data_IF_974017975610
#
_entry.id   IF_974017975610
#
_cell.length_a   1.000
_cell.length_b   1.000
_cell.length_c   1.000
_cell.angle_alpha   90.00
_cell.angle_beta   90.00
_cell.angle_gamma   90.00
#
_symmetry.space_group_name_H-M   'P 1'
#
loop_
_entity.id
_entity.type
_entity.pdbx_description
1 polymer ?
#
# COMPACT_ATOMS: atom_id res chain seq x y z
N UNK A 1 4.23 -16.48 6.67
CA UNK A 1 3.20 -15.66 6.50
C UNK A 1 2.35 -16.24 4.44
N UNK A 2 1.23 -16.12 4.85
CA UNK A 2 0.15 -16.59 3.93
C UNK A 2 -0.05 -15.74 2.92
N UNK A 3 0.02 -15.04 1.71
CA UNK A 3 0.18 -14.05 1.09
C UNK A 3 -0.32 -14.46 -0.31
N UNK A 4 -1.50 -13.70 -0.30
CA UNK A 4 -2.09 -13.92 -1.85
C UNK A 4 -2.80 -12.51 -2.24
N UNK A 5 -2.90 -12.94 -3.31
CA UNK A 5 -3.95 -11.53 -4.34
C UNK A 5 -4.61 -12.05 -5.29
N UNK A 6 -6.01 -11.49 -6.01
CA UNK A 6 -6.84 -11.83 -6.58
C UNK A 6 -7.46 -10.55 -7.27
N UNK A 7 -7.83 -10.39 -8.73
CA UNK A 7 -8.46 -9.57 -8.91
C UNK A 7 -9.68 -10.20 -9.98
N UNK A 8 -11.11 -9.49 -9.59
CA UNK A 8 -12.19 -10.55 -10.14
C UNK A 8 -12.81 -8.99 -11.32
N UNK A 9 -12.76 -9.47 -12.77
CA UNK A 9 -13.20 -8.40 -13.76
C UNK A 9 -15.18 -8.32 -13.42
N UNK A 10 -15.54 -7.11 -13.31
CA UNK A 10 -16.86 -6.45 -12.86
C UNK A 10 -17.75 -7.20 -13.92
N UNK A 11 -18.83 -7.73 -13.85
CA UNK A 11 -20.04 -7.41 -14.46
C UNK A 11 -20.05 -6.28 -15.80
N UNK A 12 -20.13 -5.54 -15.54
CA UNK A 12 -20.03 -4.63 -17.08
C UNK A 12 -18.84 -4.62 -17.63
N UNK A 13 -17.97 -4.94 -17.16
CA UNK A 13 -16.76 -4.65 -18.02
C UNK A 13 -16.83 -6.56 -18.76
N UNK A 14 -17.55 -7.22 -18.22
CA UNK A 14 -17.65 -8.85 -18.77
C UNK A 14 -18.68 -8.66 -19.72
N UNK A 15 -20.09 -7.89 -19.67
CA UNK A 15 -20.62 -7.79 -20.84
C UNK A 15 -20.32 -6.99 -22.27
N UNK A 16 -19.26 -5.66 -22.03
CA UNK A 16 -18.83 -5.16 -22.91
C UNK A 16 -18.10 -5.92 -23.83
N UNK A 17 -17.06 -6.74 -23.14
CA UNK A 17 -16.13 -7.66 -23.31
C UNK A 17 -14.27 -6.85 -22.93
N UNK A 18 -14.56 -5.98 -21.93
CA UNK A 18 -13.46 -5.41 -21.93
C UNK A 18 -12.59 -6.10 -20.99
N UNK A 19 -11.28 -5.80 -21.36
CA UNK A 19 -10.61 -6.68 -20.01
C UNK A 19 -10.61 -6.36 -18.64
N UNK A 20 -9.81 -6.79 -17.80
CA UNK A 20 -10.33 -6.42 -16.21
C UNK A 20 -9.14 -5.42 -16.12
N UNK A 21 -9.29 -4.54 -15.44
CA UNK A 21 -8.11 -3.16 -15.44
C UNK A 21 -7.69 -3.00 -14.44
N UNK A 22 -7.93 -3.90 -13.39
CA UNK A 22 -7.40 -4.06 -12.25
C UNK A 22 -5.59 -5.14 -11.77
N UNK A 23 -5.27 -4.63 -11.12
CA UNK A 23 -3.83 -5.41 -11.09
C UNK A 23 -3.52 -5.61 -9.59
N UNK A 24 -2.60 -6.71 -9.28
CA UNK A 24 -2.10 -6.54 -8.13
C UNK A 24 -1.40 -7.41 -7.75
N UNK A 25 0.09 -7.20 -6.97
CA UNK A 25 0.82 -8.20 -7.10
C UNK A 25 1.27 -8.20 -5.58
N UNK A 26 2.02 -9.79 -5.23
CA UNK A 26 2.38 -10.06 -3.77
C UNK A 26 3.47 -10.54 -3.76
N UNK A 27 4.63 -10.05 -2.90
CA UNK A 27 5.97 -10.64 -2.78
C UNK A 27 6.26 -11.19 -1.48
N UNK A 28 6.54 -12.13 -1.21
CA UNK A 28 7.21 -12.38 -0.11
C UNK A 28 8.83 -12.64 -0.36
N UNK A 29 9.50 -11.83 0.53
CA UNK A 29 11.00 -11.77 0.66
C UNK A 29 11.82 -13.20 1.45
N UNK A 30 13.13 -12.92 1.48
CA UNK A 30 13.79 -14.09 2.05
C UNK A 30 14.15 -13.75 2.94
N UNK A 31 14.12 -12.02 3.34
CA UNK A 31 14.08 -11.37 4.66
C UNK A 31 13.06 -11.52 5.49
N UNK A 32 11.97 -11.98 5.16
CA UNK A 32 10.80 -12.09 5.85
C UNK A 32 9.52 -10.88 5.75
N UNK A 33 10.30 -9.69 4.93
CA UNK A 33 9.01 -9.15 4.29
C UNK A 33 8.06 -9.37 3.47
N UNK A 34 6.98 -8.94 3.30
CA UNK A 34 5.90 -8.61 2.59
C UNK A 34 5.48 -7.54 1.87
N UNK A 35 5.30 -7.72 0.82
CA UNK A 35 4.87 -6.56 -0.50
C UNK A 35 3.28 -6.72 -0.85
N UNK A 36 2.46 -6.14 -0.45
CA UNK A 36 0.99 -6.19 -1.12
C UNK A 36 0.96 -4.56 -2.37
N UNK A 37 0.65 -5.02 -3.72
CA UNK A 37 0.38 -4.02 -4.38
C UNK A 37 -0.66 -4.01 -5.33
N UNK A 38 -1.84 -3.34 -5.00
CA UNK A 38 -2.69 -2.93 -6.24
C UNK A 38 -2.82 -1.60 -6.98
N UNK A 39 -3.59 -2.01 -8.09
CA UNK A 39 -3.93 -1.08 -8.64
C UNK A 39 -5.10 -1.17 -9.63
N UNK A 40 -5.82 -0.29 -10.02
CA UNK A 40 -7.42 0.02 -10.60
C UNK A 40 -7.10 0.96 -11.40
N UNK A 41 -7.21 0.48 -12.48
CA UNK A 41 -6.99 1.12 -13.87
C UNK A 41 -8.23 2.27 -14.24
N UNK A 42 -7.94 3.77 -14.74
CA UNK A 42 -9.50 4.69 -14.72
C UNK A 42 -9.82 4.04 -15.78
N UNK A 43 -11.24 3.69 -15.53
CA UNK A 43 -12.08 3.31 -16.74
C UNK A 43 -12.40 3.98 -17.58
N UNK A 44 -12.14 5.28 -17.93
CA UNK A 44 -12.11 6.10 -19.24
C UNK A 44 -10.76 6.51 -19.87
N UNK A 45 -9.75 6.10 -19.62
CA UNK A 45 -8.23 5.40 -20.07
C UNK A 45 -8.61 4.50 -20.92
N UNK A 46 -7.57 4.48 -22.35
CA UNK A 46 -7.71 3.59 -22.75
C UNK A 46 -7.21 2.30 -23.45
N UNK A 47 -6.11 2.31 -22.09
CA UNK A 47 -5.14 1.34 -21.48
C UNK A 47 -5.03 1.41 -20.25
N UNK A 48 -6.04 1.55 -19.19
CA UNK A 48 -5.95 1.37 -18.18
C UNK A 48 -5.16 0.33 -17.66
N UNK A 49 -5.73 -0.92 -18.05
CA UNK A 49 -5.31 -1.98 -17.64
C UNK A 49 -3.77 -2.53 -18.18
N UNK A 50 -3.13 -1.83 -18.96
CA UNK A 50 -1.36 -1.83 -19.06
C UNK A 50 -0.88 -0.98 -17.76
N UNK A 51 -1.84 0.44 -17.93
CA UNK A 51 -1.20 0.99 -16.71
C UNK A 51 -0.83 0.39 -15.61
N UNK A 52 -2.29 -0.25 -15.01
CA UNK A 52 -2.49 -1.22 -13.99
C UNK A 52 -1.16 -2.05 -13.60
N UNK A 53 -1.28 -2.67 -14.77
CA UNK A 53 -0.56 -4.16 -14.68
C UNK A 53 1.15 -3.60 -14.43
N UNK A 54 1.59 -2.49 -15.66
CA UNK A 54 2.84 -1.88 -15.12
C UNK A 54 3.23 -1.38 -13.89
N UNK A 55 2.10 -0.36 -13.48
CA UNK A 55 2.46 0.58 -11.99
C UNK A 55 2.65 -0.90 -10.84
N UNK A 56 1.89 -1.83 -10.75
CA UNK A 56 1.95 -3.35 -9.94
C UNK A 56 3.28 -3.80 -9.86
N UNK A 57 3.85 -4.19 -11.19
CA UNK A 57 4.58 -4.92 -11.92
C UNK A 57 6.00 -4.07 -11.37
N UNK A 58 6.15 -2.61 -11.68
CA UNK A 58 7.66 -1.63 -11.45
C UNK A 58 8.02 -1.58 -10.26
N UNK A 59 6.71 -1.31 -9.48
CA UNK A 59 6.62 -0.94 -8.08
C UNK A 59 7.05 -1.94 -7.53
N UNK A 60 6.12 -3.22 -7.28
CA UNK A 60 6.99 -4.87 -6.99
C UNK A 60 8.22 -5.44 -7.26
N UNK A 61 9.08 -4.74 -8.48
CA UNK A 61 10.32 -4.57 -8.92
C UNK A 61 11.00 -4.17 -7.81
N UNK A 62 11.20 -2.62 -7.67
CA UNK A 62 11.56 -1.88 -7.22
C UNK A 62 12.03 -2.25 -5.81
N UNK A 63 10.45 -2.47 -4.95
CA UNK A 63 10.35 -2.62 -3.38
C UNK A 63 11.28 -4.30 -3.09
N UNK A 64 11.47 -5.30 -4.40
CA UNK A 64 12.25 -6.46 -4.27
C UNK A 64 13.31 -6.48 -4.14
N UNK A 65 14.12 -5.51 -4.87
CA UNK A 65 15.72 -5.10 -5.30
C UNK A 65 16.40 -4.17 -3.73
N UNK A 66 15.36 -3.19 -3.42
CA UNK A 66 15.97 -2.29 -2.35
C UNK A 66 15.37 -2.19 -0.99
N UNK A 67 14.60 -3.59 -0.87
CA UNK A 67 14.56 -3.97 0.74
C UNK A 67 15.39 -4.83 1.03
N UNK A 68 16.17 -4.51 2.51
CA UNK A 68 17.19 -5.27 2.64
C UNK A 68 16.90 -6.17 4.20
N UNK A 69 17.26 -6.62 4.89
CA UNK A 69 17.68 -7.41 6.12
C UNK A 69 17.91 -6.21 6.63
N UNK A 70 17.13 -5.60 8.02
CA UNK A 70 17.32 -4.80 8.88
C UNK A 70 17.19 -2.89 8.32
N UNK A 71 16.70 -2.81 8.05
CA UNK A 71 15.84 -1.73 7.32
C UNK A 71 14.68 -1.35 8.35
N UNK A 72 14.88 -0.16 9.03
CA UNK A 72 13.89 0.46 9.54
C UNK A 72 12.53 1.28 8.95
N UNK A 73 11.30 1.02 9.57
CA UNK A 73 10.40 1.64 8.79
C UNK A 73 10.45 3.26 7.81
N UNK A 74 11.14 4.15 8.35
CA UNK A 74 11.23 4.98 7.74
C UNK A 74 11.95 4.92 6.38
N UNK A 75 12.92 3.83 6.29
CA UNK A 75 13.68 3.16 5.29
C UNK A 75 12.55 2.17 4.13
N UNK A 76 12.07 1.50 5.16
CA UNK A 76 10.99 0.75 4.34
C UNK A 76 9.81 1.67 3.65
N UNK A 77 9.27 2.84 3.72
CA UNK A 77 8.51 4.29 3.38
C UNK A 77 9.31 4.48 2.64
N UNK A 78 10.67 4.56 2.60
CA UNK A 78 11.48 5.58 1.39
C UNK A 78 11.64 4.72 0.09
N UNK A 79 11.78 3.41 0.19
CA UNK A 79 11.55 2.71 -0.81
C UNK A 79 10.55 2.37 -1.12
N UNK A 80 9.43 2.63 -0.66
CA UNK A 80 7.74 2.35 -0.98
C UNK A 80 7.83 3.34 -1.86
N UNK A 81 8.00 4.81 -1.33
CA UNK A 81 7.88 5.92 -2.20
C UNK A 81 8.50 5.73 -3.44
N UNK A 82 9.79 5.45 -3.40
CA UNK A 82 10.37 5.49 -4.76
C UNK A 82 10.19 4.52 -5.51
N UNK A 83 9.18 3.44 -5.22
CA UNK A 83 8.58 2.44 -6.06
C UNK A 83 7.88 3.17 -6.80
N UNK A 84 7.00 3.97 -6.33
CA UNK A 84 5.67 4.73 -7.03
C UNK A 84 6.38 5.92 -8.18
N UNK A 85 7.67 6.45 -7.75
CA UNK A 85 8.17 7.20 -9.05
C UNK A 85 8.46 6.40 -9.78
N UNK A 86 9.49 5.20 -9.76
CA UNK A 86 9.70 4.01 -10.61
C UNK A 86 8.66 3.73 -11.53
N UNK A 87 7.49 3.19 -10.84
CA UNK A 87 6.44 2.81 -11.28
C UNK A 87 5.75 3.92 -12.66
N UNK A 88 5.75 5.19 -12.28
CA UNK A 88 5.08 5.88 -13.05
C UNK A 88 5.93 6.63 -14.49
N UNK A 89 7.32 6.87 -14.00
CA UNK A 89 8.28 6.59 -14.62
C UNK A 89 8.30 5.64 -15.87
N UNK A 90 8.20 4.21 -15.19
CA UNK A 90 7.72 3.20 -16.37
C UNK A 90 6.35 3.63 -17.55
N UNK A 91 6.11 3.58 -16.49
CA UNK A 91 4.45 4.14 -17.44
C UNK A 91 4.86 4.97 -18.23
N UNK A 92 5.31 6.07 -18.19
CA UNK A 92 5.42 7.37 -19.22
C UNK A 92 6.47 6.87 -19.97
N UNK A 93 7.28 6.13 -20.21
CA UNK A 93 8.33 5.55 -20.53
C UNK A 93 7.69 4.54 -21.96
N UNK A 94 6.69 3.92 -21.39
CA UNK A 94 6.11 2.68 -21.96
C UNK A 94 5.08 3.21 -23.04
N UNK A 95 4.26 4.63 -22.57
CA UNK A 95 3.73 5.58 -23.59
C UNK A 95 4.15 6.41 -24.51
N UNK A 96 5.72 7.02 -24.06
CA UNK A 96 6.43 7.37 -25.12
C UNK A 96 6.54 6.37 -26.00
N UNK A 97 7.04 5.04 -25.88
CA UNK A 97 7.59 3.75 -26.88
C UNK A 97 6.59 3.68 -27.75
N UNK A 98 5.51 3.98 -27.21
CA UNK A 98 4.06 3.20 -28.20
C UNK A 98 3.00 4.95 -28.90
N UNK A 99 4.11 5.80 -28.47
CA UNK A 99 3.64 6.68 -29.28
C UNK A 99 2.20 7.15 -28.66
N UNK A 100 1.81 7.40 -27.39
CA UNK A 100 0.51 6.98 -26.71
C UNK A 100 0.79 8.18 -25.25
N UNK A 101 -0.33 8.77 -25.20
CA UNK A 101 -0.17 10.00 -23.90
C UNK A 101 -0.35 9.12 -22.95
N UNK A 102 0.46 9.96 -22.33
CA UNK A 102 0.55 8.98 -20.48
C UNK A 102 -0.73 8.69 -19.89
N UNK A 103 -1.65 9.77 -20.25
CA UNK A 103 -3.59 9.58 -19.50
C UNK A 103 -3.99 8.35 -20.09
N UNK A 104 -3.66 7.90 -21.39
CA UNK A 104 -4.09 6.62 -21.91
C UNK A 104 -4.23 5.29 -20.86
N UNK A 105 -2.89 5.60 -20.02
CA UNK A 105 -2.71 4.76 -18.90
C UNK A 105 -2.67 5.06 -17.25
N UNK A 106 -3.26 5.34 -16.92
CA UNK A 106 -4.22 6.12 -15.87
C UNK A 106 -4.41 5.32 -15.04
N UNK A 107 -4.35 5.02 -13.95
CA UNK A 107 -4.49 3.61 -12.59
C UNK A 107 -4.45 4.28 -11.33
N UNK A 108 -4.40 3.71 -10.31
CA UNK A 108 -4.34 4.06 -9.03
C UNK A 108 -3.08 3.13 -8.53
N UNK A 109 -2.58 3.58 -7.94
CA UNK A 109 -1.35 2.32 -6.77
C UNK A 109 -2.06 2.68 -5.40
N UNK A 110 -1.52 1.30 -4.72
CA UNK A 110 -1.91 1.27 -3.28
C UNK A 110 -0.77 0.01 -3.10
N UNK A 111 0.16 0.36 -2.00
CA UNK A 111 1.12 -0.39 -1.95
C UNK A 111 1.33 -0.54 -0.02
N UNK A 112 1.78 -1.77 0.01
CA UNK A 112 2.63 -1.85 1.83
C UNK A 112 3.64 -2.51 1.89
N UNK A 113 4.36 -2.19 2.77
CA UNK A 113 5.64 -3.41 2.94
C UNK A 113 5.22 -3.87 4.67
N UNK A 114 5.13 -5.06 4.69
CA UNK A 114 5.01 -5.59 6.57
C UNK A 114 6.54 -6.40 6.88
N UNK A 115 7.03 -6.18 7.50
CA UNK A 115 8.00 -6.75 8.21
C UNK A 115 7.97 -7.44 9.19
N UNK A 116 6.66 -7.78 9.75
CA UNK A 116 6.36 -9.06 11.30
C UNK A 116 5.97 -8.25 12.24
N UNK A 117 6.40 -6.37 11.81
CA UNK A 117 5.76 -5.57 12.99
C UNK A 117 5.49 -4.30 12.57
N UNK A 118 5.89 -4.34 11.86
CA UNK A 118 5.43 -2.68 11.24
C UNK A 118 4.94 -2.58 9.86
N UNK A 119 3.93 -1.71 9.35
CA UNK A 119 3.26 -1.47 8.48
C UNK A 119 4.02 -0.09 7.85
N UNK A 120 5.14 -0.37 6.71
CA UNK A 120 5.19 1.08 5.68
C UNK A 120 3.85 0.75 4.52
N UNK A 121 3.47 2.16 4.41
CA UNK A 121 2.18 1.82 3.05
C UNK A 121 2.21 3.29 2.28
N UNK A 122 2.16 3.52 1.31
CA UNK A 122 1.64 4.11 0.21
C UNK A 122 0.35 4.24 -0.50
N UNK A 123 -0.49 5.39 -0.98
CA UNK A 123 -1.69 5.17 -1.58
C UNK A 123 -1.98 6.81 -2.52
N UNK A 124 -1.85 6.33 -3.97
CA UNK A 124 -2.18 6.95 -4.87
C UNK A 124 -4.08 7.12 -5.33
N UNK A 125 -4.78 7.34 -5.09
CA UNK A 125 -5.87 7.10 -5.49
C UNK A 125 -7.29 7.01 -4.62
N UNK A 126 -8.03 6.48 -5.13
CA UNK A 126 -9.26 6.11 -4.27
C UNK A 126 -9.74 4.52 -2.91
N UNK A 127 -8.76 3.69 -3.68
CA UNK A 127 -8.47 2.63 -3.04
C UNK A 127 -8.77 2.50 -1.46
N UNK A 128 -8.24 1.83 -0.63
CA UNK A 128 -7.86 1.79 0.32
C UNK A 128 -6.93 0.29 1.30
N UNK A 129 -6.54 0.42 2.04
CA UNK A 129 -5.47 -0.24 3.15
C UNK A 129 -6.30 -0.47 4.63
N UNK A 130 -6.76 -1.61 4.60
CA UNK A 130 -7.34 -1.91 5.90
C UNK A 130 -6.54 -2.84 6.73
N UNK A 131 -6.29 -2.48 7.90
CA UNK A 131 -5.46 -3.26 8.89
C UNK A 131 -5.92 -3.72 9.88
N UNK A 132 -6.00 -5.19 10.72
CA UNK A 132 -6.76 -5.42 11.42
C UNK A 132 -5.61 -5.77 12.60
N UNK A 133 -5.74 -5.03 13.61
CA UNK A 133 -4.64 -5.43 14.93
C UNK A 133 -5.33 -6.81 15.59
N UNK A 134 -4.15 -6.86 16.71
CA UNK A 134 -4.30 -7.73 17.60
C UNK A 134 -5.13 -7.94 18.38
N UNK A 135 -6.19 -6.55 18.69
CA UNK A 135 -7.32 -6.85 19.70
C UNK A 135 -8.14 -7.40 18.80
N UNK A 136 -8.04 -7.82 17.25
CA UNK A 136 -9.46 -7.80 16.53
C UNK A 136 -9.66 -6.97 15.81
N UNK A 137 -9.80 -5.73 16.19
CA UNK A 137 -9.81 -4.51 15.38
C UNK A 137 -9.38 -4.15 14.30
N UNK A 138 -10.72 -3.68 12.69
CA UNK A 138 -10.32 -2.84 11.68
C UNK A 138 -10.01 -1.48 11.72
N UNK A 139 -9.05 -1.26 11.52
CA UNK A 139 -8.62 0.35 10.62
C UNK A 139 -8.84 -0.08 9.35
N UNK A 140 -9.37 1.61 8.41
CA UNK A 140 -8.82 1.83 7.28
C UNK A 140 -7.74 2.90 7.64
N UNK A 141 -6.50 2.41 7.28
CA UNK A 141 -5.79 3.69 7.13
C UNK A 141 -4.70 4.27 6.00
N UNK A 142 -5.91 4.16 5.02
CA UNK A 142 -5.85 5.79 4.32
C UNK A 142 -6.79 6.21 3.73
N UNK A 143 -6.59 7.24 3.43
CA UNK A 143 -8.01 8.10 3.25
C UNK A 143 -8.19 8.33 1.72
N UNK A 144 -8.98 8.10 0.74
CA UNK A 144 -9.16 8.60 -0.25
C UNK A 144 -8.96 9.74 -0.80
N UNK A 145 -7.97 9.81 -2.09
CA UNK A 145 -7.78 11.14 -2.59
C UNK A 145 -8.59 10.94 -3.70
N UNK A 146 -9.44 12.47 -3.77
CA UNK A 146 -10.48 12.60 -4.77
C UNK A 146 -9.59 14.26 -5.49
N UNK A 147 -9.55 13.99 -6.87
CA UNK A 147 -8.89 15.26 -7.29
C UNK A 147 -10.29 16.53 -6.91
N UNK A 148 -9.73 17.52 -7.20
CA UNK A 148 -10.83 18.94 -7.16
C UNK A 148 -12.10 18.95 -7.73
N UNK A 149 -12.31 18.12 -8.84
CA UNK A 149 -13.83 17.61 -9.06
C UNK A 149 -14.40 16.35 -8.83
N UNK A 150 -13.98 15.66 -7.36
CA UNK A 150 -14.21 14.66 -7.27
C UNK A 150 -13.74 13.58 -8.51
N UNK A 151 -12.81 13.55 -9.49
CA UNK A 151 -11.98 13.04 -10.39
C UNK A 151 -10.68 11.95 -9.70
N UNK A 152 -10.28 10.81 -9.69
CA UNK A 152 -9.21 10.06 -9.47
C UNK A 152 -8.24 11.12 -8.98
N UNK A 153 -7.07 10.41 -8.62
CA UNK A 153 -5.94 11.17 -8.03
C UNK A 153 -4.29 10.12 -8.64
N UNK A 154 -4.33 9.89 -10.21
CA UNK A 154 -3.92 8.82 -10.42
C UNK A 154 -2.32 9.04 -10.50
N UNK A 155 -1.51 8.20 -10.55
CA UNK A 155 -0.34 7.45 -9.94
C UNK A 155 0.50 9.23 -11.17
N UNK A 156 0.12 8.97 -11.89
CA UNK A 156 0.45 10.58 -12.64
C UNK A 156 0.82 11.89 -12.13
N UNK A 157 -0.35 12.30 -11.38
CA UNK A 157 -0.73 12.81 -10.53
C UNK A 157 0.55 13.30 -9.03
N UNK A 158 1.80 13.14 -9.21
CA UNK A 158 2.66 13.08 -8.18
C UNK A 158 2.49 13.57 -6.63
N UNK A 159 1.70 14.93 -6.51
CA UNK A 159 1.71 15.50 -5.95
C UNK A 159 0.47 14.68 -4.80
N UNK A 160 -0.21 13.91 -5.19
CA UNK A 160 -1.07 13.13 -4.38
C UNK A 160 -0.91 12.02 -3.83
N UNK A 161 0.49 11.51 -3.56
CA UNK A 161 1.27 10.76 -2.83
C UNK A 161 0.94 10.49 -1.50
N UNK A 162 -0.07 9.86 -0.67
CA UNK A 162 -0.32 9.99 0.86
C UNK A 162 0.63 8.59 1.21
N UNK A 163 1.63 8.89 2.14
CA UNK A 163 2.39 8.02 2.69
C UNK A 163 2.27 8.24 4.04
N UNK A 164 2.45 6.65 4.65
CA UNK A 164 2.36 6.88 6.22
C UNK A 164 3.00 5.58 6.90
N UNK A 165 3.32 5.45 8.40
CA UNK A 165 3.92 4.05 8.93
C UNK A 165 3.03 3.41 10.02
N UNK A 166 2.66 2.41 10.34
CA UNK A 166 2.34 1.75 11.86
C UNK A 166 2.98 1.17 12.46
N UNK A 167 3.62 1.88 13.19
CA UNK A 167 4.38 0.93 14.02
C UNK A 167 3.65 0.46 15.50
N UNK A 168 4.00 -0.75 16.03
CA UNK A 168 3.77 -1.42 16.87
C UNK A 168 3.54 -0.32 18.76
N UNK A 169 2.39 -0.28 19.26
CA UNK A 169 2.87 0.07 20.40
C UNK A 169 3.72 -0.54 21.25
N UNK A 170 4.60 0.34 21.43
CA UNK A 170 5.54 -0.09 22.68
C UNK A 170 4.55 -0.90 23.83
N UNK A 171 5.05 -1.76 24.62
CA UNK A 171 4.32 -2.80 25.63
C UNK A 171 4.27 -1.38 26.80
N UNK A 172 3.82 -0.82 27.02
CA UNK A 172 3.52 0.21 28.56
C UNK A 172 4.02 -0.87 29.18
N UNK A 173 5.17 -0.19 30.48
CA UNK A 173 5.49 -0.57 31.30
C UNK A 173 4.54 -0.86 32.49
N UNK A 174 4.17 -1.67 33.08
CA UNK A 174 3.37 -2.41 33.83
C UNK A 174 3.55 -1.52 34.59
N UNK A 175 2.94 -0.69 35.30
CA UNK A 175 3.25 0.31 36.54
C UNK A 175 3.26 -0.99 37.67
N UNK A 176 4.67 -1.39 38.25
CA UNK A 176 4.51 -2.27 39.77
C UNK A 176 4.01 -1.64 40.36
N UNK A 177 2.49 -2.76 40.59
CA UNK A 177 2.00 -2.10 41.82
C UNK A 177 2.56 -2.56 43.01
N UNK A 178 3.04 -1.83 43.47
CA UNK A 178 3.57 -1.10 44.88
C UNK A 178 2.33 -1.69 45.49
N UNK A 179 2.10 -2.96 46.76
CA UNK A 179 1.05 -2.99 47.78
C UNK A 179 1.50 -2.38 48.53
N UNK A 180 0.81 -1.77 49.30
CA UNK A 180 0.77 -0.86 50.22
C UNK A 180 0.89 -1.76 51.42
N UNK A 181 2.30 -1.70 52.39
CA UNK A 181 2.54 -2.40 53.55
C UNK A 181 1.51 -1.86 54.57
N UNK A 182 0.32 -3.11 55.24
CA UNK A 182 -0.30 -2.90 56.16
C UNK A 182 0.70 -3.00 57.45
N UNK A 183 0.67 -1.30 57.82
CA UNK A 183 1.40 -1.42 59.14
C UNK A 183 0.52 -2.30 60.47
N UNK A 184 0.74 -2.68 61.01
CA UNK A 184 0.31 -3.80 62.52
C UNK A 184 -0.23 -3.01 63.59
N UNK A 185 -1.51 -2.95 64.00
CA UNK A 185 -2.40 -2.33 64.69
C UNK A 185 -1.91 -2.94 66.04
N UNK A 186 -1.39 -1.70 67.30
CA UNK A 186 -1.47 -2.27 68.58
C UNK A 186 -2.68 -2.44 69.36
N UNK A 187 -2.38 -3.84 69.68
CA UNK A 187 -3.69 -4.79 70.90
C UNK A 187 -3.72 -4.03 72.06
N UNK A 188 -4.47 -3.08 72.39
CA UNK A 188 -4.79 -3.14 73.85
C UNK A 188 -6.22 -3.62 74.55
#
# INVERSE_FOLDING_TARGET
MINYGFSIKGKSHSTRNMACQDANKVIQLNNGCSIGLVADGVGSAKSSDIGAKIAVEKAGEYCSENINSGMNLDQQLQVLKDSFSYALNSINQYATENNAQIEDFDTTLSGAIYDGQSIAYGHAGDGGIVVKKNDGTMDIITEQQQGENKQYCPVHAAACLQESAIRPRSPHPQAALTDPVRSPIPLR
#
